data_IF_187667845809
#
_entry.id   IF_187667845809
#
_cell.length_a   1.000
_cell.length_b   1.000
_cell.length_c   1.000
_cell.angle_alpha   90.00
_cell.angle_beta   90.00
_cell.angle_gamma   90.00
#
_symmetry.space_group_name_H-M   'P 1'
#
loop_
_entity.id
_entity.type
_entity.pdbx_description
1 polymer ?
#
# COMPACT_ATOMS: atom_id res chain seq x y z
N UNK A 1 33.00 79.70 43.26
CA UNK A 1 33.68 80.21 44.19
C UNK A 1 34.54 78.82 44.24
N UNK A 2 35.38 79.22 43.46
CA UNK A 2 36.86 78.99 43.73
C UNK A 2 37.46 78.07 45.33
N UNK A 3 37.79 76.78 44.87
CA UNK A 3 39.59 76.37 44.49
C UNK A 3 40.18 75.54 46.09
N UNK A 4 40.25 74.45 45.91
CA UNK A 4 42.04 74.67 47.27
C UNK A 4 42.79 73.61 45.95
N UNK A 5 43.83 74.21 46.42
CA UNK A 5 45.40 73.77 45.61
C UNK A 5 46.00 72.73 46.60
N UNK A 6 46.71 72.10 45.96
CA UNK A 6 48.10 71.62 46.21
C UNK A 6 48.69 70.63 45.77
N UNK A 7 49.89 70.49 45.39
CA UNK A 7 50.95 69.62 45.52
C UNK A 7 51.53 69.27 45.92
N UNK A 8 52.08 67.60 45.23
CA UNK A 8 54.03 67.07 45.60
C UNK A 8 53.60 65.99 47.02
N UNK A 9 54.51 65.02 45.90
CA UNK A 9 55.62 63.76 46.12
C UNK A 9 55.65 62.77 47.83
N UNK A 10 55.80 61.89 47.82
CA UNK A 10 57.09 60.62 46.96
C UNK A 10 57.02 59.85 48.11
N UNK A 11 57.11 58.78 46.87
CA UNK A 11 58.09 57.27 47.12
C UNK A 11 57.36 56.29 47.82
N UNK A 12 56.85 55.24 46.68
CA UNK A 12 57.25 53.55 46.81
C UNK A 12 56.27 53.01 47.57
N UNK A 13 55.38 51.81 47.00
CA UNK A 13 55.71 50.51 47.19
C UNK A 13 54.91 49.91 46.00
N UNK A 14 56.45 49.75 45.55
CA UNK A 14 55.61 48.45 44.14
C UNK A 14 54.78 47.51 44.67
N UNK A 15 53.77 46.97 44.46
CA UNK A 15 53.38 45.97 44.07
C UNK A 15 53.26 45.13 42.89
N UNK A 16 53.97 44.25 42.43
CA UNK A 16 53.83 43.78 40.78
C UNK A 16 52.98 43.29 41.13
N UNK A 17 51.59 43.14 40.00
CA UNK A 17 50.64 42.48 40.01
C UNK A 17 50.98 40.85 39.17
N UNK A 18 50.11 39.84 39.17
CA UNK A 18 50.72 38.59 39.28
C UNK A 18 50.54 38.39 37.37
N UNK A 19 51.79 38.47 36.87
CA UNK A 19 51.63 38.27 35.56
C UNK A 19 50.94 36.87 35.42
N UNK A 20 50.23 37.23 35.03
CA UNK A 20 49.46 35.49 34.45
C UNK A 20 50.14 35.16 33.45
N UNK A 21 50.62 33.70 33.37
CA UNK A 21 51.77 33.37 32.74
C UNK A 21 51.41 32.98 31.41
N UNK A 22 51.68 33.26 30.01
CA UNK A 22 50.90 33.17 28.91
C UNK A 22 50.76 31.43 28.58
N UNK A 23 51.91 30.84 29.33
CA UNK A 23 51.86 29.74 29.57
C UNK A 23 50.79 28.62 30.44
N UNK A 24 50.52 29.37 31.24
CA UNK A 24 48.92 29.13 32.11
C UNK A 24 47.93 29.19 31.45
N UNK A 25 47.85 30.02 30.55
CA UNK A 25 46.40 30.57 30.08
C UNK A 25 46.15 29.69 28.49
N UNK A 26 47.25 29.48 27.96
CA UNK A 26 47.62 28.29 26.75
C UNK A 26 47.36 26.59 27.77
N UNK A 27 47.93 26.49 28.70
CA UNK A 27 47.74 24.89 29.38
C UNK A 27 45.74 25.05 29.01
N UNK A 28 45.35 25.94 30.06
CA UNK A 28 44.01 25.61 30.14
C UNK A 28 42.94 25.66 28.69
N UNK A 29 43.39 26.35 28.28
CA UNK A 29 42.74 26.31 26.43
C UNK A 29 43.29 25.21 25.56
N UNK A 30 44.24 24.99 26.13
CA UNK A 30 44.76 23.50 25.55
C UNK A 30 44.07 21.72 26.36
N UNK A 31 43.89 22.39 27.58
CA UNK A 31 42.73 21.13 28.28
C UNK A 31 41.41 21.53 27.80
N UNK A 32 40.88 22.54 27.69
CA UNK A 32 39.61 23.07 27.57
C UNK A 32 39.58 22.14 25.95
N UNK A 33 40.64 22.08 25.12
CA UNK A 33 40.29 21.74 23.68
C UNK A 33 40.40 20.36 23.82
N UNK A 34 41.07 20.01 24.30
CA UNK A 34 41.05 18.38 24.68
C UNK A 34 39.96 17.62 25.27
N UNK A 35 39.70 18.12 26.29
CA UNK A 35 38.34 18.12 27.07
C UNK A 35 37.04 18.17 25.95
N UNK A 36 36.79 19.33 25.19
CA UNK A 36 35.92 19.37 24.16
C UNK A 36 36.01 18.78 23.21
N UNK A 37 37.08 18.38 22.53
CA UNK A 37 37.73 17.21 21.62
C UNK A 37 36.94 15.82 22.13
N UNK A 38 37.49 15.07 23.22
CA UNK A 38 37.17 14.25 23.87
C UNK A 38 35.25 13.98 24.13
N UNK A 39 34.78 15.29 24.18
CA UNK A 39 33.28 15.02 24.61
C UNK A 39 32.47 15.24 22.95
N UNK A 40 33.10 16.00 22.15
CA UNK A 40 32.57 15.72 20.88
C UNK A 40 32.73 14.39 20.14
N UNK A 41 34.30 13.86 20.08
CA UNK A 41 34.48 12.31 19.63
C UNK A 41 33.68 11.23 20.77
N UNK A 42 33.39 11.61 21.89
CA UNK A 42 32.54 10.78 22.43
C UNK A 42 30.68 10.68 21.85
N UNK A 43 30.60 12.04 21.42
CA UNK A 43 29.18 12.48 20.89
C UNK A 43 29.23 11.73 19.46
N UNK A 44 30.32 11.94 19.10
CA UNK A 44 30.41 11.14 17.46
C UNK A 44 30.80 9.71 17.13
N UNK A 45 31.19 9.06 18.19
CA UNK A 45 31.32 7.80 18.89
C UNK A 45 30.27 6.81 18.91
N UNK A 46 28.91 7.96 20.00
CA UNK A 46 27.67 7.64 20.29
C UNK A 46 26.66 7.57 18.89
N UNK A 47 27.32 8.61 17.96
CA UNK A 47 26.66 8.23 16.01
C UNK A 47 27.10 7.69 15.37
N UNK A 48 28.36 7.33 16.01
CA UNK A 48 29.01 6.32 14.61
C UNK A 48 29.08 4.60 15.32
N UNK A 49 28.43 4.16 16.32
CA UNK A 49 28.15 3.08 16.50
C UNK A 49 27.47 2.40 17.82
N UNK A 50 26.19 1.89 17.53
CA UNK A 50 25.10 1.57 16.17
C UNK A 50 24.12 2.28 15.88
N UNK A 51 23.62 3.58 15.45
CA UNK A 51 23.06 3.56 14.58
C UNK A 51 23.11 2.85 13.04
N UNK A 52 24.02 1.92 12.92
CA UNK A 52 23.94 0.83 11.91
C UNK A 52 23.24 -0.03 12.78
N UNK A 53 22.24 0.22 13.64
CA UNK A 53 20.73 -1.05 13.79
C UNK A 53 19.92 0.01 12.98
N UNK A 54 20.61 -0.10 11.23
CA UNK A 54 19.90 -1.12 10.61
C UNK A 54 19.09 -2.06 11.18
N UNK A 55 17.92 -1.83 11.53
CA UNK A 55 17.10 -3.36 11.42
C UNK A 55 17.76 -3.88 10.30
N UNK A 56 18.63 -4.76 10.53
CA UNK A 56 18.46 -6.33 10.05
C UNK A 56 17.22 -6.91 11.04
N UNK A 57 16.44 -6.36 10.53
CA UNK A 57 14.88 -7.76 11.02
C UNK A 57 15.68 -8.44 11.09
N UNK A 58 15.17 -9.16 12.73
CA UNK A 58 15.54 -10.38 13.03
C UNK A 58 14.50 -11.06 12.48
N UNK A 59 15.04 -11.48 11.40
CA UNK A 59 14.68 -13.03 10.43
C UNK A 59 15.60 -13.42 11.00
N UNK A 60 15.26 -14.18 12.53
CA UNK A 60 15.69 -14.99 13.37
C UNK A 60 15.20 -15.89 11.99
N UNK A 61 16.99 -16.31 11.34
CA UNK A 61 17.24 -17.52 10.59
C UNK A 61 17.10 -18.50 11.42
N UNK A 62 16.10 -19.08 11.59
CA UNK A 62 15.92 -20.39 12.76
C UNK A 62 16.28 -21.33 11.74
N UNK A 63 17.56 -21.84 12.22
CA UNK A 63 18.50 -22.86 11.55
C UNK A 63 17.91 -23.95 11.48
N UNK A 64 16.24 -24.20 10.98
CA UNK A 64 15.37 -25.66 11.29
C UNK A 64 16.43 -25.85 9.21
N UNK A 65 16.99 -26.94 9.39
CA UNK A 65 16.94 -27.44 7.80
C UNK A 65 15.95 -27.37 7.53
N UNK A 66 15.20 -27.21 6.10
CA UNK A 66 14.39 -27.19 5.26
C UNK A 66 14.98 -28.53 4.66
N UNK A 67 14.73 -29.38 5.29
CA UNK A 67 14.83 -30.96 4.73
C UNK A 67 14.29 -31.17 3.35
N UNK A 68 13.94 -30.52 2.08
CA UNK A 68 13.72 -31.01 0.92
C UNK A 68 14.42 -32.10 -0.01
N UNK A 69 14.45 -33.40 0.83
CA UNK A 69 15.30 -34.05 -0.08
C UNK A 69 14.76 -34.76 -1.41
N UNK A 70 13.25 -34.67 -1.63
CA UNK A 70 13.13 -35.23 -3.01
C UNK A 70 11.60 -33.77 -3.90
N UNK A 71 12.10 -32.69 -3.77
CA UNK A 71 11.81 -31.44 -4.57
C UNK A 71 12.42 -30.61 -5.15
N UNK A 72 12.70 -30.71 -6.94
CA UNK A 72 13.22 -30.05 -7.41
C UNK A 72 13.67 -28.43 -7.06
N UNK A 73 14.63 -27.83 -6.83
CA UNK A 73 14.87 -26.35 -6.31
C UNK A 73 13.78 -25.39 -7.17
N UNK A 74 13.02 -25.56 -8.52
CA UNK A 74 12.24 -25.08 -9.23
C UNK A 74 11.22 -25.09 -8.41
N UNK A 75 10.73 -26.74 -8.60
CA UNK A 75 9.07 -27.27 -7.87
C UNK A 75 8.64 -26.55 -6.29
N UNK A 76 9.76 -26.09 -5.73
CA UNK A 76 9.95 -25.34 -4.14
C UNK A 76 8.69 -24.74 -3.80
N UNK A 77 8.30 -23.76 -4.92
CA UNK A 77 7.49 -22.87 -4.37
C UNK A 77 6.22 -22.95 -4.65
N UNK A 78 5.92 -24.35 -5.76
CA UNK A 78 4.63 -24.73 -5.92
C UNK A 78 4.11 -25.80 -5.38
N UNK A 79 5.02 -26.50 -3.99
CA UNK A 79 4.49 -27.62 -3.08
C UNK A 79 3.67 -26.93 -2.08
N UNK A 80 2.63 -28.02 -1.87
CA UNK A 80 1.97 -28.01 -1.03
C UNK A 80 2.09 -28.01 0.30
N UNK A 81 1.92 -26.57 1.53
CA UNK A 81 2.54 -26.26 2.01
C UNK A 81 1.96 -27.07 3.54
N UNK A 82 3.17 -27.47 4.50
CA UNK A 82 2.53 -27.73 5.80
C UNK A 82 1.26 -27.38 6.17
N UNK A 83 0.56 -28.75 7.07
CA UNK A 83 -0.77 -28.30 7.85
C UNK A 83 0.04 -27.76 8.97
N UNK A 84 -0.19 -26.81 9.71
CA UNK A 84 0.67 -26.14 10.99
C UNK A 84 -0.46 -27.18 12.06
N UNK A 85 -0.06 -27.85 13.37
CA UNK A 85 -0.48 -28.12 14.12
C UNK A 85 -0.29 -27.07 15.15
N UNK A 86 0.77 -26.28 15.67
CA UNK A 86 0.67 -25.09 16.03
C UNK A 86 0.70 -23.87 15.62
N UNK A 87 0.41 -23.80 14.66
CA UNK A 87 0.27 -22.12 13.58
C UNK A 87 1.44 -21.02 14.42
N UNK A 88 2.44 -21.73 14.74
CA UNK A 88 3.76 -20.68 15.24
C UNK A 88 4.34 -20.46 13.75
N UNK A 89 4.87 -19.30 14.41
CA UNK A 89 5.49 -18.51 12.82
C UNK A 89 6.88 -19.49 12.69
N UNK A 90 7.48 -20.13 13.18
CA UNK A 90 8.67 -21.01 13.52
C UNK A 90 8.36 -22.29 12.77
N UNK A 91 7.07 -23.13 13.06
CA UNK A 91 6.25 -23.73 12.09
C UNK A 91 6.75 -23.59 10.29
N UNK A 92 6.17 -22.29 10.41
CA UNK A 92 6.12 -21.97 9.00
C UNK A 92 7.34 -21.63 8.55
N UNK A 93 8.47 -21.55 9.16
CA UNK A 93 9.57 -20.59 8.76
C UNK A 93 10.47 -20.93 7.88
N UNK A 94 10.31 -22.37 6.85
CA UNK A 94 10.49 -22.98 6.19
C UNK A 94 9.97 -22.22 4.90
N UNK A 95 8.50 -21.52 4.32
CA UNK A 95 8.12 -21.28 3.90
C UNK A 95 8.41 -19.44 3.53
N UNK A 96 8.81 -18.86 2.44
CA UNK A 96 9.23 -17.56 1.92
C UNK A 96 7.14 -16.96 1.81
N UNK A 97 6.98 -15.76 2.45
CA UNK A 97 5.92 -15.41 2.55
C UNK A 97 5.85 -14.36 1.55
N UNK A 98 5.51 -13.95 0.34
CA UNK A 98 5.34 -13.12 -0.48
C UNK A 98 4.30 -12.09 -0.14
N UNK A 99 4.75 -10.88 -0.35
CA UNK A 99 4.09 -9.58 -0.41
C UNK A 99 3.22 -9.22 -0.82
N UNK A 100 2.07 -8.94 -1.23
CA UNK A 100 1.23 -8.05 -2.80
C UNK A 100 0.36 -7.24 -1.98
N UNK A 101 0.49 -6.11 -2.73
CA UNK A 101 -0.72 -5.25 -2.45
C UNK A 101 -1.97 -5.18 -3.99
N UNK A 102 -3.25 -5.02 -3.70
CA UNK A 102 -4.08 -4.73 -4.99
C UNK A 102 -4.25 -3.74 -5.21
N UNK A 103 -3.48 -2.87 -6.11
CA UNK A 103 -4.20 -1.55 -6.45
C UNK A 103 -5.18 -1.22 -7.48
N UNK A 104 -5.80 -0.85 -7.16
CA UNK A 104 -7.38 -0.94 -7.93
C UNK A 104 -8.21 0.62 -7.36
N UNK A 105 -9.42 0.86 -8.44
CA UNK A 105 -10.25 1.95 -8.16
C UNK A 105 -11.32 1.47 -7.45
N UNK A 106 -12.14 2.33 -7.52
CA UNK A 106 -13.84 2.05 -6.64
C UNK A 106 -14.32 1.05 -7.77
N UNK A 107 -15.45 0.10 -7.32
CA UNK A 107 -15.75 -0.18 -8.50
C UNK A 107 -15.81 -0.89 -9.59
N UNK A 108 -14.52 -1.52 -9.85
CA UNK A 108 -13.49 -2.40 -10.41
C UNK A 108 -13.43 -3.81 -10.74
N UNK A 109 -14.11 -3.93 -9.00
CA UNK A 109 -14.50 -5.64 -9.16
C UNK A 109 -13.24 -5.97 -7.99
N UNK A 110 -12.67 -4.95 -6.99
CA UNK A 110 -11.12 -5.26 -6.25
C UNK A 110 -12.06 -6.17 -5.15
N UNK A 111 -13.01 -6.03 -4.42
CA UNK A 111 -13.55 -6.46 -3.76
C UNK A 111 -14.04 -8.33 -3.60
N UNK A 112 -14.53 -8.47 -5.16
CA UNK A 112 -14.66 -9.64 -5.42
C UNK A 112 -13.29 -10.33 -6.18
N UNK A 113 -12.54 -9.56 -6.33
CA UNK A 113 -11.03 -10.57 -6.71
C UNK A 113 -10.63 -10.70 -5.39
N UNK A 114 -10.49 -10.14 -4.26
CA UNK A 114 -9.91 -10.46 -3.25
C UNK A 114 -10.83 -11.54 -2.68
N UNK A 115 -11.91 -11.73 -2.63
CA UNK A 115 -12.53 -13.03 -1.93
C UNK A 115 -12.18 -13.87 -2.84
N UNK A 116 -11.66 -14.14 -4.52
CA UNK A 116 -11.26 -15.18 -4.94
C UNK A 116 -9.92 -15.52 -4.48
N UNK A 117 -9.16 -14.80 -3.96
CA UNK A 117 -7.76 -14.70 -3.75
C UNK A 117 -7.52 -15.79 -2.26
N UNK A 118 -8.40 -14.76 -1.12
CA UNK A 118 -8.70 -15.41 0.02
C UNK A 118 -9.45 -17.07 0.05
N UNK A 119 -9.78 -17.52 -1.59
CA UNK A 119 -10.40 -18.73 -1.27
C UNK A 119 -9.06 -19.95 -1.23
N UNK A 120 -8.02 -18.96 -1.86
CA UNK A 120 -6.49 -20.12 -1.90
C UNK A 120 -6.34 -19.98 -0.08
N UNK A 121 -5.97 -21.69 0.33
CA UNK A 121 -5.97 -21.76 1.52
C UNK A 121 -4.10 -21.36 2.05
N UNK A 122 -3.17 -20.52 1.02
CA UNK A 122 -2.08 -19.73 1.73
C UNK A 122 -2.25 -18.84 1.21
N UNK A 123 -3.34 -17.89 1.33
CA UNK A 123 -3.31 -16.45 0.88
C UNK A 123 -4.10 -16.10 2.30
N UNK A 124 -3.61 -14.53 2.49
CA UNK A 124 -4.00 -13.84 3.63
C UNK A 124 -4.12 -12.21 2.81
N UNK A 125 -5.54 -11.94 1.90
CA UNK A 125 -5.57 -10.41 1.82
C UNK A 125 -6.43 -9.60 3.10
N UNK A 126 -5.66 -8.96 3.85
CA UNK A 126 -6.38 -8.01 4.72
C UNK A 126 -7.56 -6.71 4.20
N UNK A 127 -7.75 -6.74 3.28
CA UNK A 127 -9.05 -6.04 3.50
C UNK A 127 -8.48 -4.43 2.44
N UNK A 128 -9.31 -3.60 2.93
CA UNK A 128 -8.61 -2.23 2.31
C UNK A 128 -8.38 -1.67 3.78
N UNK A 129 -6.95 -1.54 3.95
CA UNK A 129 -6.11 -0.71 5.20
C UNK A 129 -6.23 0.19 5.33
N UNK A 130 -6.23 0.76 4.01
CA UNK A 130 -5.40 2.35 3.76
C UNK A 130 -6.89 3.13 4.16
N UNK A 131 -7.79 2.69 4.14
CA UNK A 131 -8.95 3.57 4.47
C UNK A 131 -8.99 4.60 5.20
N UNK A 132 -8.43 4.53 6.11
CA UNK A 132 -8.13 5.14 7.60
C UNK A 132 -6.78 6.47 6.93
N UNK A 133 -7.51 7.65 7.54
CA UNK A 133 -6.54 8.92 7.13
C UNK A 133 -5.20 8.79 7.97
N UNK A 134 -5.04 8.31 8.70
CA UNK A 134 -3.66 8.24 9.74
C UNK A 134 -3.01 7.49 9.15
N UNK A 135 -3.28 6.02 8.65
CA UNK A 135 -2.16 5.51 7.93
C UNK A 135 -1.85 5.56 6.51
N UNK A 136 -1.99 6.98 6.03
CA UNK A 136 -1.62 7.84 4.48
C UNK A 136 -1.27 8.95 4.88
N UNK A 137 -1.21 9.36 6.24
CA UNK A 137 -0.93 10.75 6.41
C UNK A 137 0.47 11.11 5.87
N UNK A 138 1.49 10.59 6.03
CA UNK A 138 2.79 10.74 5.65
C UNK A 138 3.50 9.41 5.14
N UNK A 139 4.11 9.56 3.78
CA UNK A 139 5.33 7.98 3.96
C UNK A 139 5.73 7.18 4.69
N UNK A 140 5.91 8.11 6.01
CA UNK A 140 6.57 6.96 7.27
C UNK A 140 5.42 6.86 7.75
N UNK A 141 3.87 6.92 7.89
CA UNK A 141 2.50 6.26 8.01
C UNK A 141 2.29 5.33 7.55
N UNK A 142 2.81 5.40 5.81
CA UNK A 142 2.67 4.21 5.26
C UNK A 142 3.43 3.05 5.23
N UNK A 143 4.85 3.03 5.63
CA UNK A 143 5.81 2.08 5.61
C UNK A 143 5.92 1.27 7.27
N UNK A 144 5.54 2.22 8.24
CA UNK A 144 4.95 1.86 9.13
C UNK A 144 3.71 0.59 9.63
N UNK A 145 2.95 0.89 8.41
CA UNK A 145 1.41 0.07 8.49
C UNK A 145 1.87 -0.91 7.17
N UNK A 146 2.57 -0.84 6.69
CA UNK A 146 3.25 -1.85 5.71
C UNK A 146 3.89 -2.51 6.29
N UNK A 147 4.53 -2.88 7.53
CA UNK A 147 5.63 -3.16 8.15
C UNK A 147 4.63 -4.11 9.12
N UNK A 148 3.81 -3.50 9.48
CA UNK A 148 2.93 -4.41 10.59
C UNK A 148 2.18 -5.73 9.92
N UNK A 149 2.09 -5.35 8.48
CA UNK A 149 1.34 -6.18 7.56
C UNK A 149 2.20 -7.22 7.58
N UNK A 150 3.23 -7.14 6.56
CA UNK A 150 4.00 -7.50 5.97
C UNK A 150 5.23 -8.50 7.45
N UNK A 151 5.17 -8.07 8.39
CA UNK A 151 5.46 -8.84 9.40
C UNK A 151 4.61 -9.72 10.34
N UNK A 152 3.59 -9.75 9.73
CA UNK A 152 2.38 -10.73 10.07
C UNK A 152 1.63 -9.96 11.37
N UNK A 153 1.95 -8.98 11.97
CA UNK A 153 1.41 -8.50 12.92
C UNK A 153 0.18 -7.76 13.36
N UNK A 154 -0.53 -7.97 12.05
CA UNK A 154 -1.69 -7.52 11.75
C UNK A 154 -3.09 -8.75 11.78
N UNK A 155 -3.43 -8.80 13.34
CA UNK A 155 -4.50 -9.45 14.08
C UNK A 155 -5.80 -8.97 12.71
N UNK A 156 -6.30 -10.19 11.63
CA UNK A 156 -7.21 -10.05 10.95
C UNK A 156 -8.22 -11.30 11.64
N UNK A 157 -9.58 -11.10 11.52
CA UNK A 157 -10.53 -11.77 12.32
C UNK A 157 -10.64 -13.13 11.46
N UNK A 158 -9.67 -13.41 10.24
CA UNK A 158 -9.57 -14.82 9.11
C UNK A 158 -8.32 -15.58 9.54
N UNK A 159 -9.20 -16.32 10.75
CA UNK A 159 -8.11 -17.38 11.06
C UNK A 159 -7.98 -18.52 9.97
N UNK A 160 -6.59 -18.55 9.46
CA UNK A 160 -6.67 -19.53 8.42
C UNK A 160 -5.81 -20.59 9.07
N UNK A 161 -6.19 -21.64 9.00
CA UNK A 161 -5.65 -23.43 8.96
C UNK A 161 -4.48 -23.40 8.75
N UNK A 162 -3.74 -23.01 8.09
CA UNK A 162 -2.44 -23.01 7.04
C UNK A 162 -1.63 -21.93 7.34
N UNK A 163 -0.29 -22.38 6.80
CA UNK A 163 1.14 -21.25 6.48
C UNK A 163 0.53 -20.74 5.53
N UNK A 164 0.64 -19.44 5.48
CA UNK A 164 0.68 -18.20 4.35
C UNK A 164 1.92 -18.44 3.78
N UNK A 165 1.50 -18.38 2.15
CA UNK A 165 2.30 -18.43 1.31
C UNK A 165 2.59 -16.79 0.74
N UNK A 166 1.32 -16.29 0.75
CA UNK A 166 1.30 -14.86 0.10
C UNK A 166 0.32 -13.84 0.88
N UNK A 167 1.02 -12.98 1.49
CA UNK A 167 -0.12 -12.05 2.49
C UNK A 167 -0.08 -10.53 2.21
N UNK A 168 -1.01 -10.02 1.62
CA UNK A 168 -1.17 -9.00 1.22
C UNK A 168 -2.69 -7.73 1.79
N UNK A 169 -3.06 -6.90 1.07
CA UNK A 169 -4.64 -6.34 1.27
C UNK A 169 -4.75 -5.58 -0.20
N UNK A 170 -6.14 -5.01 -0.26
CA UNK A 170 -6.13 -3.99 -1.12
C UNK A 170 -6.31 -2.81 -0.79
N UNK A 171 -5.94 -1.75 -1.69
CA UNK A 171 -5.57 -0.44 -1.80
C UNK A 171 -5.86 0.52 -2.79
N UNK A 172 -6.72 1.87 -2.89
CA UNK A 172 -7.08 2.17 -3.54
C UNK A 172 -6.44 3.18 -3.97
N UNK A 173 -6.23 3.34 -5.38
CA UNK A 173 -5.33 4.86 -6.26
C UNK A 173 -5.75 5.67 -5.72
N UNK A 174 -6.93 6.43 -4.62
CA UNK A 174 -7.41 7.77 -4.29
C UNK A 174 -6.89 7.98 -2.34
N UNK A 175 -6.41 6.67 -2.02
CA UNK A 175 -6.11 6.35 -0.52
C UNK A 175 -4.36 6.52 -0.40
N UNK A 176 -3.28 7.65 -0.95
CA UNK A 176 -2.51 7.78 -1.07
C UNK A 176 -1.29 7.40 -1.78
N UNK A 177 -1.89 6.46 -2.59
CA UNK A 177 -1.27 5.83 -3.70
C UNK A 177 -0.39 6.32 -4.57
N UNK A 178 -1.35 7.52 -5.53
CA UNK A 178 -0.90 8.34 -6.35
C UNK A 178 -0.08 9.74 -5.53
N UNK A 179 -0.29 9.46 -4.23
CA UNK A 179 0.70 10.87 -3.33
C UNK A 179 1.45 10.79 -2.53
N UNK A 180 1.84 9.67 -2.55
CA UNK A 180 3.00 9.37 -2.13
C UNK A 180 3.79 8.16 -2.61
N UNK A 181 4.03 7.70 -4.02
CA UNK A 181 3.89 6.77 -5.14
C UNK A 181 5.04 6.59 -5.25
N UNK A 182 6.31 7.66 -5.04
CA UNK A 182 7.82 7.22 -5.15
C UNK A 182 8.38 6.72 -3.54
N UNK A 183 7.96 6.96 -2.60
CA UNK A 183 8.24 6.30 -0.94
C UNK A 183 7.70 4.86 -1.41
N UNK A 184 6.55 4.62 -1.84
CA UNK A 184 5.96 3.49 -1.74
C UNK A 184 6.64 2.38 -3.03
N UNK A 185 6.86 2.86 -4.34
CA UNK A 185 7.65 2.34 -4.91
C UNK A 185 8.84 1.64 -4.37
N UNK A 186 9.96 2.82 -3.63
CA UNK A 186 11.04 2.67 -3.02
C UNK A 186 10.64 1.41 -2.35
N UNK A 187 9.82 1.35 -1.04
CA UNK A 187 9.74 0.33 -0.62
C UNK A 187 8.96 -1.13 -1.16
N UNK A 188 8.67 -1.16 -2.03
CA UNK A 188 8.30 -1.69 -2.91
C UNK A 188 9.25 -2.93 -3.50
N UNK A 189 10.16 -2.02 -4.13
CA UNK A 189 11.45 -2.71 -4.39
C UNK A 189 12.43 -3.23 -3.42
N UNK A 190 12.65 -2.53 -1.92
CA UNK A 190 13.55 -2.75 -1.19
C UNK A 190 12.64 -4.20 -0.23
N UNK A 191 11.50 -4.24 -0.37
CA UNK A 191 11.33 -5.74 0.42
C UNK A 191 10.61 -6.41 -0.58
N UNK A 192 10.45 -6.34 -2.14
CA UNK A 192 10.16 -7.22 -2.99
C UNK A 192 8.92 -7.55 -3.27
N UNK A 193 8.07 -6.81 -2.82
CA UNK A 193 6.62 -6.65 -2.73
C UNK A 193 5.78 -6.73 -4.24
N UNK A 194 4.88 -7.43 -4.43
CA UNK A 194 4.46 -7.50 -5.62
C UNK A 194 3.07 -6.99 -5.52
N UNK A 195 3.01 -5.82 -7.03
CA UNK A 195 1.58 -5.11 -7.20
C UNK A 195 0.48 -5.88 -8.02
N UNK A 196 -0.27 -6.13 -7.74
CA UNK A 196 -1.49 -6.18 -8.87
C UNK A 196 -2.03 -5.48 -8.82
N UNK A 197 -2.28 -4.71 -10.50
CA UNK A 197 -2.91 -3.44 -10.70
C UNK A 197 -4.64 -4.31 -11.37
N UNK A 198 -5.87 -3.77 -10.46
CA UNK A 198 -6.41 -4.39 -11.08
C UNK A 198 -7.69 -2.98 -11.34
N UNK A 199 -7.87 -3.59 -12.65
CA UNK A 199 -8.41 -2.14 -13.64
C UNK A 199 -9.75 -3.05 -13.92
N UNK A 200 -10.70 -1.59 -14.52
CA UNK A 200 -12.05 -1.96 -15.26
C UNK A 200 -11.74 -1.73 -16.96
N UNK A 201 -12.08 -1.76 -17.95
CA UNK A 201 -12.16 -1.65 -18.79
C UNK A 201 -12.88 -0.69 -19.08
N UNK A 202 -14.08 -1.68 -18.94
CA UNK A 202 -15.28 -0.65 -19.07
C UNK A 202 -15.57 0.62 -18.14
N UNK A 203 -15.47 1.58 -18.33
CA UNK A 203 -15.41 3.02 -17.41
C UNK A 203 -16.66 3.06 -17.78
N UNK A 204 -17.34 3.02 -18.70
CA UNK A 204 -18.52 3.82 -18.15
C UNK A 204 -19.32 3.02 -17.43
N UNK A 205 -19.62 1.70 -17.41
CA UNK A 205 -19.96 0.34 -16.61
C UNK A 205 -19.71 0.55 -15.33
N UNK A 206 -18.31 0.73 -14.87
CA UNK A 206 -17.62 1.49 -13.74
C UNK A 206 -18.59 2.68 -13.40
N UNK A 207 -18.42 3.58 -14.16
CA UNK A 207 -19.02 5.05 -13.84
C UNK A 207 -20.56 4.85 -13.34
N UNK A 208 -21.44 4.03 -13.76
CA UNK A 208 -22.74 3.22 -13.66
C UNK A 208 -22.81 3.19 -12.14
N UNK A 209 -21.71 1.90 -12.38
CA UNK A 209 -21.92 1.18 -10.61
C UNK A 209 -21.08 2.33 -9.38
N UNK A 210 -20.41 3.40 -9.59
CA UNK A 210 -20.23 3.93 -8.99
C UNK A 210 -21.00 5.23 -8.75
N UNK A 211 -22.07 5.19 -9.45
CA UNK A 211 -23.57 6.14 -8.90
C UNK A 211 -24.39 5.24 -8.26
N UNK A 212 -24.56 4.08 -8.68
CA UNK A 212 -25.45 3.57 -7.92
C UNK A 212 -25.08 3.15 -6.13
N UNK A 213 -23.91 2.76 -6.32
CA UNK A 213 -22.71 2.48 -5.27
C UNK A 213 -23.25 3.50 -3.98
N UNK A 214 -23.16 4.92 -4.62
CA UNK A 214 -23.72 6.50 -3.88
C UNK A 214 -25.02 6.38 -3.66
N UNK A 215 -25.93 6.01 -4.30
CA UNK A 215 -27.38 5.72 -4.12
C UNK A 215 -28.20 5.21 -2.76
N UNK A 216 -26.94 3.93 -2.98
CA UNK A 216 -27.33 2.81 -2.29
C UNK A 216 -26.90 3.31 -0.75
N UNK A 217 -25.27 3.99 -0.58
CA UNK A 217 -24.87 4.69 0.45
C UNK A 217 -25.95 5.67 1.10
N UNK A 218 -26.88 6.39 0.21
CA UNK A 218 -27.16 7.84 0.66
C UNK A 218 -29.29 7.06 1.27
N UNK A 219 -29.78 6.31 0.42
CA UNK A 219 -31.02 5.91 0.65
C UNK A 219 -31.40 4.61 1.08
N UNK A 220 -30.01 3.49 0.97
CA UNK A 220 -30.23 2.10 1.89
C UNK A 220 -31.54 1.51 1.50
N UNK A 221 -31.69 1.08 0.28
CA UNK A 221 -33.04 0.63 -0.01
C UNK A 221 -32.92 -1.05 0.49
N UNK A 222 -31.71 -1.77 1.04
CA UNK A 222 -32.27 -3.05 1.32
C UNK A 222 -32.18 -2.61 3.03
N UNK A 223 -33.57 -2.53 3.38
CA UNK A 223 -33.84 -2.55 4.98
C UNK A 223 -32.97 -1.75 5.84
N UNK A 224 -32.52 -0.39 5.29
CA UNK A 224 -31.99 0.72 5.97
C UNK A 224 -30.15 0.88 5.87
N UNK A 225 -29.60 -0.51 5.45
CA UNK A 225 -28.42 -1.36 5.05
C UNK A 225 -27.64 -0.97 4.21
N UNK A 226 -26.60 -0.31 3.85
CA UNK A 226 -25.26 -0.03 2.85
C UNK A 226 -25.30 -1.18 2.10
N UNK A 227 -25.17 -1.83 1.17
CA UNK A 227 -24.04 -2.97 1.29
C UNK A 227 -23.36 -2.76 -0.04
N UNK A 228 -22.27 -2.17 -0.14
CA UNK A 228 -21.24 -2.36 -1.34
C UNK A 228 -20.97 -3.65 -2.17
N UNK A 229 -21.48 -4.63 -1.80
CA UNK A 229 -21.15 -6.16 -2.50
C UNK A 229 -22.35 -7.30 -1.44
N UNK A 230 -22.81 -7.95 -2.46
CA UNK A 230 -24.20 -8.83 -1.82
C UNK A 230 -23.68 -9.91 -1.97
N UNK A 231 -24.59 -11.25 -1.44
CA UNK A 231 -24.15 -12.77 -1.34
C UNK A 231 -25.47 -13.25 -2.01
N UNK A 232 -26.54 -12.82 -1.96
CA UNK A 232 -27.92 -12.85 -2.84
C UNK A 232 -28.41 -12.05 -4.52
N UNK A 233 -28.78 -13.28 -4.96
CA UNK A 233 -29.16 -12.69 -6.27
C UNK A 233 -30.69 -11.87 -6.11
N UNK A 234 -30.95 -11.75 -5.12
CA UNK A 234 -32.59 -11.07 -4.57
C UNK A 234 -31.83 -9.90 -3.99
N UNK A 235 -31.15 -9.32 -3.49
CA UNK A 235 -30.38 -7.95 -2.80
C UNK A 235 -29.47 -7.39 -4.52
N UNK A 236 -29.01 -8.51 -4.60
CA UNK A 236 -28.82 -7.91 -6.01
C UNK A 236 -29.36 -7.06 -7.53
N UNK A 237 -30.57 -7.92 -7.35
CA UNK A 237 -31.73 -7.02 -8.06
C UNK A 237 -32.33 -6.46 -7.34
N UNK A 238 -32.46 -6.03 -6.25
CA UNK A 238 -33.11 -4.80 -5.57
C UNK A 238 -32.36 -3.47 -5.49
N UNK A 239 -30.79 -3.85 -5.51
CA UNK A 239 -29.84 -2.71 -5.95
C UNK A 239 -30.11 -2.30 -7.04
N UNK A 240 -29.96 -3.04 -7.86
CA UNK A 240 -29.94 -3.21 -9.46
C UNK A 240 -31.51 -2.25 -10.16
N UNK A 241 -32.40 -1.80 -9.46
CA UNK A 241 -34.10 -1.30 -9.59
C UNK A 241 -33.19 0.11 -10.02
N UNK A 242 -32.07 0.43 -9.44
CA UNK A 242 -31.62 1.84 -9.49
C UNK A 242 -30.75 2.11 -10.84
N UNK A 243 -31.14 3.05 -11.45
CA UNK A 243 -30.93 3.38 -12.62
C UNK A 243 -30.20 4.94 -12.75
N UNK A 244 -29.10 5.18 -12.30
CA UNK A 244 -28.78 6.74 -12.56
C UNK A 244 -28.93 7.48 -13.80
N UNK A 245 -28.57 8.70 -13.71
CA UNK A 245 -28.84 9.36 -15.06
C UNK A 245 -27.28 10.25 -15.20
N UNK A 246 -26.68 10.06 -16.35
CA UNK A 246 -25.16 10.74 -16.16
C UNK A 246 -25.32 12.00 -17.13
N UNK A 247 -24.20 12.93 -16.62
CA UNK A 247 -23.97 13.96 -16.68
C UNK A 247 -23.28 13.99 -18.35
N UNK A 248 -23.86 14.23 -19.13
CA UNK A 248 -23.62 13.94 -20.69
C UNK A 248 -22.11 14.94 -20.63
N UNK A 249 -22.50 15.75 -20.50
CA UNK A 249 -21.39 16.83 -20.52
C UNK A 249 -20.11 17.04 -20.37
N UNK A 250 -19.70 16.37 -19.19
CA UNK A 250 -18.48 15.65 -18.08
C UNK A 250 -18.16 14.44 -18.83
N UNK A 251 -18.60 14.02 -19.36
CA UNK A 251 -18.88 12.23 -19.61
C UNK A 251 -17.24 12.03 -20.27
N UNK A 252 -16.95 12.44 -20.91
CA UNK A 252 -15.95 12.14 -22.12
C UNK A 252 -14.68 12.62 -21.03
N UNK A 253 -15.03 14.00 -20.53
CA UNK A 253 -13.82 14.37 -19.18
C UNK A 253 -13.11 13.46 -18.38
N UNK A 254 -14.49 12.76 -17.43
CA UNK A 254 -14.63 11.95 -16.27
C UNK A 254 -14.27 10.79 -16.93
N UNK A 255 -13.86 9.91 -18.00
CA UNK A 255 -13.88 8.74 -18.55
C UNK A 255 -12.20 9.13 -18.45
N UNK A 256 -11.78 10.06 -19.55
CA UNK A 256 -10.36 10.23 -19.64
C UNK A 256 -9.41 10.49 -17.96
N UNK A 257 -10.15 11.36 -16.96
CA UNK A 257 -9.73 11.49 -16.11
C UNK A 257 -9.07 10.33 -15.12
N UNK A 258 -9.94 9.07 -15.44
CA UNK A 258 -10.08 7.93 -14.93
C UNK A 258 -8.90 6.73 -15.78
N UNK A 259 -9.23 6.69 -16.48
CA UNK A 259 -8.22 6.24 -17.92
C UNK A 259 -6.60 6.66 -17.43
N UNK A 260 -6.60 8.02 -17.08
CA UNK A 260 -5.29 8.74 -17.25
C UNK A 260 -4.64 8.47 -15.76
N UNK A 261 -5.40 8.37 -14.72
CA UNK A 261 -5.17 8.27 -13.56
C UNK A 261 -4.80 5.97 -13.51
N UNK A 262 -5.59 5.02 -14.26
CA UNK A 262 -5.10 4.03 -14.15
C UNK A 262 -3.65 3.66 -14.88
N UNK A 263 -3.66 4.71 -15.90
CA UNK A 263 -2.28 4.52 -16.68
C UNK A 263 -0.69 5.31 -16.13
N UNK A 264 -1.60 6.44 -15.04
CA UNK A 264 -0.08 6.99 -14.65
C UNK A 264 0.08 6.50 -13.37
N UNK A 265 -0.78 5.59 -12.31
CA UNK A 265 -0.34 4.24 -11.14
C UNK A 265 0.25 3.44 -11.61
N UNK A 266 0.13 2.83 -13.58
CA UNK A 266 0.73 1.61 -13.59
C UNK A 266 2.57 2.60 -14.14
N UNK A 267 2.79 3.59 -14.61
CA UNK A 267 3.93 4.58 -15.10
C UNK A 267 5.21 4.90 -13.54
N UNK A 268 3.94 4.84 -12.64
CA UNK A 268 4.59 5.24 -11.30
C UNK A 268 5.19 3.94 -11.05
N UNK A 269 4.54 2.71 -10.96
CA UNK A 269 5.71 1.40 -10.33
C UNK A 269 6.25 0.74 -11.37
N UNK A 270 6.30 1.25 -12.15
CA UNK A 270 6.85 0.17 -13.68
C UNK A 270 8.53 -0.23 -13.34
N UNK A 271 9.15 0.10 -12.58
CA UNK A 271 9.76 -0.31 -12.11
C UNK A 271 10.02 -1.24 -10.67
N UNK A 272 9.08 -1.63 -10.04
CA UNK A 272 8.48 -2.74 -9.42
C UNK A 272 7.80 -4.09 -9.74
N UNK A 273 7.98 -5.50 -9.61
CA UNK A 273 7.02 -6.43 -9.52
C UNK A 273 5.49 -5.82 -10.02
N UNK A 274 5.08 -5.55 -11.23
CA UNK A 274 3.68 -5.78 -11.34
C UNK A 274 3.33 -6.46 -11.90
N UNK A 275 2.33 -6.70 -11.66
CA UNK A 275 0.62 -7.34 -13.14
C UNK A 275 -0.32 -6.60 -13.50
N UNK A 276 -0.84 -6.15 -14.58
CA UNK A 276 -1.89 -5.63 -14.86
C UNK A 276 -2.92 -6.69 -15.11
N UNK A 277 -4.21 -6.26 -14.14
CA UNK A 277 -4.87 -7.38 -15.07
C UNK A 277 -6.49 -6.65 -14.73
N UNK A 278 -7.23 -7.03 -15.56
CA UNK A 278 -8.59 -6.37 -15.84
C UNK A 278 -9.55 -7.52 -15.35
N UNK A 279 -10.73 -6.82 -14.40
CA UNK A 279 -12.11 -7.23 -14.31
C UNK A 279 -12.86 -8.15 -14.96
N UNK A 280 -12.67 -7.46 -16.97
CA UNK A 280 -13.42 -8.40 -18.14
C UNK A 280 -12.59 -9.46 -17.96
N UNK A 281 -11.26 -9.45 -17.98
CA UNK A 281 -10.05 -10.93 -18.20
C UNK A 281 -10.48 -11.86 -17.59
N UNK A 282 -10.87 -11.62 -15.83
CA UNK A 282 -11.10 -12.45 -14.60
C UNK A 282 -12.65 -13.12 -14.86
N UNK A 283 -13.24 -12.31 -15.15
CA UNK A 283 -14.77 -12.74 -15.10
C UNK A 283 -14.45 -13.83 -16.78
N UNK A 284 -14.35 -13.59 -17.82
CA UNK A 284 -14.58 -13.94 -18.89
C UNK A 284 -13.34 -14.97 -19.34
N UNK A 285 -12.21 -15.06 -18.65
CA UNK A 285 -11.19 -16.26 -18.90
C UNK A 285 -10.70 -16.01 -17.50
N UNK A 286 -10.45 -18.00 -17.09
CA UNK A 286 -10.13 -18.16 -15.95
C UNK A 286 -8.63 -18.20 -15.93
N UNK A 287 -8.16 -18.39 -17.14
CA UNK A 287 -6.25 -18.29 -16.88
C UNK A 287 -6.07 -16.94 -16.62
N UNK A 288 -6.49 -15.86 -16.15
CA UNK A 288 -5.88 -14.69 -15.70
C UNK A 288 -5.87 -14.91 -13.84
N UNK A 289 -6.31 -15.95 -13.80
CA UNK A 289 -6.10 -16.54 -11.81
C UNK A 289 -5.26 -17.11 -11.67
N UNK A 290 -4.74 -17.85 -12.93
CA UNK A 290 -3.66 -18.68 -12.96
C UNK A 290 -2.18 -18.00 -12.88
N UNK A 291 -2.41 -16.89 -14.10
CA UNK A 291 -1.73 -16.04 -14.04
C UNK A 291 -1.36 -15.35 -12.72
N UNK A 292 -2.12 -14.93 -12.23
CA UNK A 292 -1.76 -14.35 -10.64
C UNK A 292 -1.28 -14.78 -9.54
N UNK A 293 -1.93 -16.17 -9.74
CA UNK A 293 -1.06 -17.56 -8.69
C UNK A 293 0.25 -17.44 -9.20
N UNK A 294 0.36 -17.43 -10.66
CA UNK A 294 1.99 -17.76 -10.62
C UNK A 294 2.80 -16.47 -10.13
N UNK A 295 2.28 -15.48 -11.20
CA UNK A 295 2.87 -13.82 -10.48
C UNK A 295 2.94 -13.92 -8.85
N UNK A 296 2.30 -14.92 -8.07
CA UNK A 296 2.32 -14.50 -6.68
C UNK A 296 3.34 -16.36 -6.30
N UNK A 297 3.69 -16.63 -7.01
CA UNK A 297 4.66 -18.35 -6.64
C UNK A 297 3.36 -19.50 -6.13
N UNK A 298 2.06 -19.09 -6.20
CA UNK A 298 1.08 -19.97 -5.53
C UNK A 298 1.16 -21.75 -6.30
N UNK A 299 0.63 -22.59 -5.49
CA UNK A 299 0.68 -23.58 -6.10
C UNK A 299 -0.71 -23.07 -6.75
N UNK A 300 -1.31 -23.89 -7.97
CA UNK A 300 -2.47 -23.42 -8.78
C UNK A 300 -3.70 -24.27 -7.97
N UNK A 301 -4.89 -23.40 -7.80
CA UNK A 301 -5.71 -23.68 -7.03
C UNK A 301 -7.14 -23.12 -7.80
N UNK A 302 -8.74 -24.02 -8.01
CA UNK A 302 -9.57 -23.25 -8.23
C UNK A 302 -10.15 -22.20 -7.52
N UNK A 303 -10.07 -21.01 -7.94
CA UNK A 303 -10.87 -20.00 -6.77
C UNK A 303 -12.13 -19.77 -6.99
N UNK A 304 -12.77 -20.02 -5.37
CA UNK A 304 -14.34 -19.29 -5.85
C UNK A 304 -14.60 -17.79 -4.72
N UNK A 305 -16.02 -17.30 -5.25
CA UNK A 305 -16.07 -16.44 -4.65
C UNK A 305 -17.94 -16.20 -4.38
N UNK A 306 -18.11 -16.04 -2.99
CA UNK A 306 -19.68 -15.75 -2.92
C UNK A 306 -20.58 -14.65 -3.25
N UNK A 307 -19.56 -13.92 -3.76
CA UNK A 307 -20.07 -12.11 -3.81
C UNK A 307 -21.02 -12.47 -5.46
N UNK A 308 -21.85 -11.79 -5.25
CA UNK A 308 -23.17 -11.92 -6.68
C UNK A 308 -22.84 -10.50 -7.12
N UNK A 309 -22.79 -10.63 -9.14
CA UNK A 309 -22.90 -9.02 -9.61
C UNK A 309 -23.72 -8.51 -9.18
N UNK A 310 -23.95 -7.25 -8.82
CA UNK A 310 -25.24 -6.68 -9.03
C UNK A 310 -25.71 -6.32 -10.64
N UNK A 311 -24.98 -5.64 -11.05
CA UNK A 311 -25.23 -5.16 -12.80
C UNK A 311 -25.11 -6.40 -13.52
N UNK A 312 -25.91 -6.76 -14.29
CA UNK A 312 -26.11 -7.46 -15.41
C UNK A 312 -26.84 -7.40 -16.30
N UNK A 313 -26.31 -7.44 -17.43
CA UNK A 313 -26.86 -7.67 -19.16
C UNK A 313 -26.67 -5.75 -19.49
N UNK A 314 -27.19 -5.35 -20.62
CA UNK A 314 -26.68 -3.90 -21.42
C UNK A 314 -26.92 -2.85 -20.09
N UNK A 315 -26.15 -1.64 -20.71
CA UNK A 315 -25.93 -0.90 -20.39
C UNK A 315 -27.44 -0.28 -20.46
N UNK A 316 -27.74 -0.03 -21.57
CA UNK A 316 -28.76 0.54 -22.11
C UNK A 316 -30.27 0.78 -20.97
N UNK A 317 -30.11 -0.62 -20.45
CA UNK A 317 -30.90 -0.85 -19.19
C UNK A 317 -30.85 -0.33 -17.78
N UNK A 318 -29.56 -0.17 -17.64
CA UNK A 318 -29.00 0.93 -16.62
C UNK A 318 -28.93 1.86 -16.27
N UNK A 319 -29.28 2.70 -17.44
CA UNK A 319 -28.96 4.52 -17.13
C UNK A 319 -30.21 4.57 -17.35
N UNK A 320 -30.69 6.54 -17.11
CA UNK A 320 -32.15 6.70 -17.30
C UNK A 320 -31.47 7.53 -18.91
N UNK A 321 -30.77 7.97 -18.92
CA UNK A 321 -30.49 9.01 -20.50
C UNK A 321 -29.62 8.01 -21.30
N UNK A 322 -30.01 6.89 -21.72
CA UNK A 322 -29.15 6.00 -22.71
C UNK A 322 -28.76 6.65 -24.47
N UNK A 323 -29.49 7.17 -24.81
CA UNK A 323 -29.49 7.54 -26.28
C UNK A 323 -29.10 9.13 -26.05
N UNK A 324 -28.81 9.59 -25.07
CA UNK A 324 -27.53 11.02 -24.99
C UNK A 324 -26.46 10.04 -24.48
N UNK A 325 -26.07 9.45 -23.95
CA UNK A 325 -24.81 8.62 -23.47
C UNK A 325 -24.46 8.19 -24.89
N UNK A 326 -25.11 7.25 -25.56
CA UNK A 326 -24.91 7.03 -27.46
C UNK A 326 -24.18 8.20 -28.06
N UNK A 327 -24.61 9.06 -28.43
CA UNK A 327 -24.79 10.13 -28.54
C UNK A 327 -23.46 10.66 -28.77
N UNK A 328 -23.41 10.67 -26.85
CA UNK A 328 -21.99 11.42 -26.45
C UNK A 328 -20.58 10.62 -27.16
N UNK A 329 -20.33 9.69 -26.79
CA UNK A 329 -19.95 8.35 -26.86
C UNK A 329 -19.32 7.86 -28.24
N UNK A 330 -20.01 7.93 -29.17
CA UNK A 330 -20.21 7.26 -30.78
C UNK A 330 -18.95 8.36 -31.91
N UNK A 331 -18.33 7.52 -32.31
CA UNK A 331 -17.22 8.35 -33.30
C UNK A 331 -16.04 8.98 -31.95
N UNK A 332 -15.99 8.40 -30.51
CA UNK A 332 -15.14 9.29 -29.70
C UNK A 332 -14.13 7.57 -29.67
N UNK A 333 -12.92 7.21 -28.64
CA UNK A 333 -12.05 6.32 -28.09
C UNK A 333 -13.01 5.71 -26.93
N UNK A 334 -14.01 6.02 -26.56
CA UNK A 334 -15.02 5.11 -25.66
C UNK A 334 -16.14 4.92 -26.43
N UNK A 335 -16.48 4.93 -27.70
CA UNK A 335 -17.57 4.36 -28.31
C UNK A 335 -17.48 2.54 -28.16
N UNK A 336 -16.56 2.47 -27.90
CA UNK A 336 -16.33 0.29 -27.87
C UNK A 336 -16.90 0.50 -26.00
N UNK A 337 -16.89 1.38 -25.35
CA UNK A 337 -17.67 0.92 -24.03
C UNK A 337 -19.62 0.87 -24.15
N UNK A 338 -19.93 1.31 -24.87
CA UNK A 338 -21.67 0.73 -25.32
C UNK A 338 -21.65 -0.73 -25.23
N UNK A 339 -20.88 -0.97 -26.26
CA UNK A 339 -20.89 -2.81 -26.70
C UNK A 339 -19.97 -3.69 -25.76
N UNK A 340 -19.08 -3.34 -25.42
CA UNK A 340 -18.29 -4.11 -24.72
C UNK A 340 -18.71 -4.37 -23.09
N UNK A 341 -19.62 -5.21 -23.14
CA UNK A 341 -19.07 -6.13 -21.72
C UNK A 341 -18.30 -7.35 -21.75
N UNK A 342 -18.04 -8.41 -22.63
CA UNK A 342 -16.86 -9.25 -22.17
C UNK A 342 -16.44 -9.78 -23.71
N UNK A 343 -16.83 -9.29 -24.74
CA UNK A 343 -16.01 -9.68 -26.14
C UNK A 343 -14.24 -9.53 -26.19
N UNK A 344 -13.76 -10.38 -26.66
CA UNK A 344 -12.63 -10.60 -26.69
C UNK A 344 -11.75 -9.77 -27.56
#
# INVERSE_FOLDING_TARGET
MTEDLCFFNKDALVTKGPKKSPLLLRLVVVAFAMVCGVYICSICLKQISPHTTAKFLNIRIFDQPCNSSDIEEWEKPFVHYPKPETFSREECACNPVRYFAIFSMQRSGSGWFETLLNSHINVSSNGEIFGKRERRASVSAITQTLDRVYNLDWLSSASKNECNAAVGFKWMLNQGVMEHHEGIAEYFKQNGVHAIFLFRRNLLRRMISVLANSYDKSNKPLNGTHKSHVHSSVEAKVLAKYKPKINATTLIAELKHVDNRATRAIDYFKSTRHIVVYYEDVVGNRTKLKEVQDFLRLPYRDLTSRQVKIHSGHLSKQVQNWDEIQKVLEGTRYESFLNLDYQR
#
